data_IF_721006899848
#
_entry.id   IF_721006899848
#
_cell.length_a   1.000
_cell.length_b   1.000
_cell.length_c   1.000
_cell.angle_alpha   90.00
_cell.angle_beta   90.00
_cell.angle_gamma   90.00
#
_symmetry.space_group_name_H-M   'P 1'
#
loop_
_entity.id
_entity.type
_entity.pdbx_description
1 polymer ?
#
# COMPACT_ATOMS: atom_id res chain seq x y z
N UNK A 1 18.92 -8.53 14.01
CA UNK A 1 17.68 -7.94 14.63
C UNK A 1 17.93 -7.11 15.82
N UNK A 2 17.28 -5.81 15.25
CA UNK A 2 16.72 -4.74 16.41
C UNK A 2 15.69 -4.74 16.62
N UNK A 3 15.39 -4.90 17.89
CA UNK A 3 13.94 -4.50 18.49
C UNK A 3 13.18 -3.29 18.88
N UNK A 4 12.18 -2.81 18.69
CA UNK A 4 11.33 -1.33 18.65
C UNK A 4 11.14 -2.08 20.40
N UNK A 5 10.94 -1.04 20.74
CA UNK A 5 10.45 -1.04 22.55
C UNK A 5 9.59 -0.10 23.19
N UNK A 6 8.49 -0.37 23.48
CA UNK A 6 7.46 0.57 24.26
C UNK A 6 8.30 1.37 25.21
N UNK A 7 7.37 2.28 25.90
CA UNK A 7 7.76 2.96 27.34
C UNK A 7 7.81 2.60 28.19
N UNK A 8 7.17 1.11 28.35
CA UNK A 8 7.20 0.07 29.40
C UNK A 8 8.68 -1.15 29.46
N UNK A 9 9.80 -1.11 28.02
CA UNK A 9 10.53 -1.43 27.75
C UNK A 9 9.99 -3.30 27.15
N UNK A 10 8.95 -3.13 26.68
CA UNK A 10 8.18 -4.44 25.75
C UNK A 10 8.43 -4.93 24.49
N UNK A 11 9.18 -5.30 24.12
CA UNK A 11 8.97 -5.59 22.42
C UNK A 11 7.96 -5.22 21.45
N UNK A 12 7.42 -4.70 20.65
CA UNK A 12 6.51 -4.17 19.67
C UNK A 12 6.83 -4.81 18.40
N UNK A 13 8.04 -4.50 18.24
CA UNK A 13 8.41 -4.56 16.76
C UNK A 13 9.73 -4.89 16.50
N UNK A 14 10.17 -5.28 15.37
CA UNK A 14 11.50 -6.16 15.01
C UNK A 14 11.92 -5.13 13.59
N UNK A 15 13.20 -4.25 13.16
CA UNK A 15 13.54 -4.05 12.04
C UNK A 15 14.47 -5.15 11.28
N UNK A 16 14.22 -5.70 10.83
CA UNK A 16 14.73 -6.82 9.83
C UNK A 16 15.17 -5.96 7.78
N UNK A 17 16.44 -6.62 8.29
CA UNK A 17 16.91 -6.33 6.80
C UNK A 17 16.56 -6.67 5.60
N UNK A 18 15.86 -6.15 4.84
CA UNK A 18 15.35 -6.69 3.29
C UNK A 18 15.36 -8.18 2.96
N UNK A 19 16.70 -8.56 2.58
CA UNK A 19 17.26 -9.78 2.35
C UNK A 19 16.79 -11.14 3.37
N UNK A 20 16.81 -11.07 4.75
CA UNK A 20 16.39 -11.81 5.42
C UNK A 20 14.76 -11.70 5.35
N UNK A 21 13.79 -10.15 5.30
CA UNK A 21 12.42 -10.43 5.12
C UNK A 21 11.81 -11.39 4.41
N UNK A 22 12.76 -11.41 2.86
CA UNK A 22 12.17 -12.26 2.07
C UNK A 22 12.17 -14.06 2.15
N UNK A 23 13.45 -14.02 2.88
CA UNK A 23 13.92 -15.59 3.58
C UNK A 23 12.55 -15.98 4.85
N UNK A 24 12.12 -14.71 5.89
CA UNK A 24 11.41 -15.54 6.72
C UNK A 24 9.87 -15.73 6.20
N UNK A 25 9.48 -15.89 5.02
CA UNK A 25 8.56 -16.82 4.76
C UNK A 25 6.93 -15.77 4.87
N UNK A 26 7.23 -15.15 5.40
CA UNK A 26 5.82 -13.49 5.76
C UNK A 26 5.51 -13.73 4.04
N UNK A 27 4.45 -15.11 3.86
CA UNK A 27 3.66 -14.87 3.44
C UNK A 27 2.90 -13.96 3.26
N UNK A 28 3.05 -13.03 2.39
CA UNK A 28 1.78 -12.11 1.75
C UNK A 28 0.77 -12.72 2.28
N UNK A 29 -0.01 -12.44 3.17
CA UNK A 29 -1.36 -12.66 3.24
C UNK A 29 -2.32 -12.27 2.26
N UNK A 30 -2.04 -12.61 0.99
CA UNK A 30 -2.64 -12.29 0.11
C UNK A 30 -3.96 -12.77 0.07
N UNK A 31 -4.62 -13.38 0.99
CA UNK A 31 -6.17 -14.18 1.48
C UNK A 31 -7.28 -12.57 2.04
N UNK A 32 -6.49 -11.56 2.44
CA UNK A 32 -7.52 -10.34 2.44
C UNK A 32 -7.09 -9.55 1.15
N UNK A 33 -7.90 -9.25 0.39
CA UNK A 33 -7.94 -8.49 -0.52
C UNK A 33 -7.75 -6.68 0.06
N UNK A 34 -5.88 -7.03 -0.66
CA UNK A 34 -5.18 -5.81 0.26
C UNK A 34 -5.91 -4.44 -0.67
N UNK A 35 -7.22 -3.80 -0.59
CA UNK A 35 -7.63 -3.20 -1.72
C UNK A 35 -9.12 -2.77 -0.86
N UNK A 36 -9.78 -1.82 -0.65
CA UNK A 36 -10.92 -1.34 -0.15
C UNK A 36 -11.49 -1.93 -1.74
N UNK A 37 -12.77 -2.76 -1.29
CA UNK A 37 -13.70 -3.53 -1.86
C UNK A 37 -14.30 -3.07 -3.09
N UNK A 38 -14.57 -1.64 -2.79
CA UNK A 38 -15.30 -0.37 -3.82
C UNK A 38 -14.66 0.62 -3.52
N UNK A 39 -13.65 1.03 -4.11
CA UNK A 39 -12.74 2.45 -3.62
C UNK A 39 -13.89 3.52 -3.80
N UNK A 40 -14.82 3.18 -4.97
CA UNK A 40 -15.17 4.54 -5.80
C UNK A 40 -15.65 5.23 -4.82
N UNK A 41 -16.88 4.37 -3.77
CA UNK A 41 -17.46 4.38 -2.47
C UNK A 41 -16.47 5.47 -1.31
N UNK A 42 -15.11 5.58 -1.83
CA UNK A 42 -15.06 6.67 -0.64
C UNK A 42 -13.85 7.81 -1.76
N UNK A 43 -14.31 8.29 -2.56
CA UNK A 43 -13.95 9.49 -3.93
C UNK A 43 -14.50 10.87 -3.49
N UNK A 44 -15.55 10.53 -2.43
CA UNK A 44 -16.09 11.86 -1.57
C UNK A 44 -16.73 12.58 -2.51
N UNK A 45 -16.51 13.79 -3.38
CA UNK A 45 -17.00 14.65 -3.94
C UNK A 45 -17.02 14.33 -5.37
N UNK A 46 -15.90 13.35 -5.43
CA UNK A 46 -15.61 12.80 -6.92
C UNK A 46 -16.49 11.11 -6.90
N UNK A 47 -17.25 11.00 -6.18
CA UNK A 47 -18.22 9.55 -6.23
C UNK A 47 -19.11 9.67 -7.05
N UNK A 48 -19.41 11.10 -7.86
CA UNK A 48 -20.70 10.99 -8.51
C UNK A 48 -20.07 10.97 -10.13
N UNK A 49 -18.43 11.36 -10.20
CA UNK A 49 -17.40 11.91 -11.13
C UNK A 49 -17.19 10.31 -12.53
N UNK A 50 -17.88 9.92 -13.16
CA UNK A 50 -18.02 8.57 -14.22
C UNK A 50 -16.34 9.05 -15.21
N UNK A 51 -15.52 8.72 -13.80
CA UNK A 51 -14.00 8.82 -14.64
C UNK A 51 -13.27 7.58 -14.74
N UNK A 52 -13.16 7.02 -15.74
CA UNK A 52 -12.30 6.26 -16.02
C UNK A 52 -11.29 5.97 -15.93
N UNK A 53 -10.68 5.75 -14.26
CA UNK A 53 -9.23 5.82 -13.74
C UNK A 53 -8.37 5.34 -14.49
N UNK A 54 -8.74 4.19 -15.77
CA UNK A 54 -7.64 3.94 -16.40
C UNK A 54 -6.92 4.75 -17.62
N UNK A 55 -8.05 5.46 -18.59
CA UNK A 55 -7.77 6.42 -18.87
C UNK A 55 -6.94 7.61 -18.58
N UNK A 56 -7.07 8.43 -17.07
CA UNK A 56 -6.97 9.12 -16.21
C UNK A 56 -5.19 8.86 -15.63
N UNK A 57 -4.72 7.47 -15.58
CA UNK A 57 -4.29 7.01 -15.17
C UNK A 57 -2.97 7.02 -16.24
N UNK A 58 -3.52 6.87 -17.56
CA UNK A 58 -2.53 7.26 -18.72
C UNK A 58 -2.17 8.48 -19.45
N UNK A 59 -3.12 9.02 -19.12
CA UNK A 59 -3.19 10.56 -19.27
C UNK A 59 -2.03 10.96 -18.28
N UNK A 60 -2.21 10.60 -17.23
CA UNK A 60 -1.23 11.02 -15.94
C UNK A 60 0.34 10.92 -16.46
N UNK A 61 0.56 9.44 -16.97
CA UNK A 61 1.76 9.20 -17.17
C UNK A 61 2.25 9.45 -18.59
N UNK A 62 1.59 9.89 -19.56
CA UNK A 62 1.70 10.60 -20.89
C UNK A 62 2.37 11.89 -20.48
N UNK A 63 1.73 12.84 -19.52
CA UNK A 63 2.20 14.30 -19.15
C UNK A 63 3.54 14.06 -18.67
N UNK A 64 3.39 12.96 -17.56
CA UNK A 64 4.45 12.84 -16.91
C UNK A 64 6.42 12.23 -17.87
N UNK A 65 5.73 11.32 -18.89
CA UNK A 65 7.04 11.25 -19.77
C UNK A 65 7.72 12.60 -20.62
N UNK A 66 6.41 13.66 -21.08
CA UNK A 66 6.95 14.98 -21.85
C UNK A 66 7.25 15.60 -20.76
N UNK A 67 8.07 15.75 -20.06
CA UNK A 67 8.76 15.97 -19.09
C UNK A 67 9.99 15.61 -18.72
#
# INVERSE_FOLDING_TARGET
>A
MQYIYDAEGRRTGVIVPIDLWYSLGIEKSVEKECGIREPEKYRGIYRSLKVDLKDELRKMRDEWDRL
#
